data_IF_999441986427
#
_entry.id   IF_999441986427
#
_cell.length_a   1.000
_cell.length_b   1.000
_cell.length_c   1.000
_cell.angle_alpha   90.00
_cell.angle_beta   90.00
_cell.angle_gamma   90.00
#
_symmetry.space_group_name_H-M   'P 1'
#
loop_
_entity.id
_entity.type
_entity.pdbx_description
1 polymer ?
#
# COMPACT_ATOMS: atom_id res chain seq x y z
N UNK A 1 -24.27 -9.64 -3.29
CA UNK A 1 -24.31 -8.44 -4.03
C UNK A 1 -23.30 -7.25 -3.56
N UNK A 2 -24.28 -6.63 -1.92
CA UNK A 2 -24.13 -5.13 -1.41
C UNK A 2 -22.77 -5.47 -0.85
N UNK A 3 -22.40 -6.71 -0.52
CA UNK A 3 -20.92 -6.86 0.52
C UNK A 3 -19.51 -6.61 -0.62
N UNK A 4 -19.83 -7.42 -1.89
CA UNK A 4 -18.63 -6.96 -2.91
C UNK A 4 -18.26 -5.66 -3.07
N UNK A 5 -19.64 -4.82 -3.46
CA UNK A 5 -20.17 -3.54 -3.80
C UNK A 5 -19.05 -2.84 -2.89
N UNK A 6 -19.18 -3.19 -1.36
CA UNK A 6 -18.62 -2.47 -0.47
C UNK A 6 -16.68 -2.64 -0.34
N UNK A 7 -16.33 -3.64 -0.88
CA UNK A 7 -14.97 -4.30 -0.87
C UNK A 7 -14.10 -3.48 -2.45
N UNK A 8 -15.26 -4.06 -3.67
CA UNK A 8 -14.32 -2.80 -4.53
C UNK A 8 -14.71 -1.36 -4.58
N UNK A 9 -15.77 -0.63 -4.16
CA UNK A 9 -15.38 0.65 -3.22
C UNK A 9 -14.53 1.26 -2.29
N UNK A 10 -14.26 0.09 -1.56
CA UNK A 10 -13.24 0.03 -0.35
C UNK A 10 -11.43 0.12 -0.94
N UNK A 11 -11.44 -1.01 -2.47
CA UNK A 11 -10.07 -0.74 -2.72
C UNK A 11 -9.95 0.20 -4.05
N UNK A 12 -11.43 0.96 -4.51
CA UNK A 12 -11.21 2.42 -5.18
C UNK A 12 -10.40 3.44 -4.53
N UNK A 13 -11.04 3.61 -3.33
CA UNK A 13 -10.58 4.47 -2.20
C UNK A 13 -8.97 4.65 -1.75
N UNK A 14 -8.95 2.76 -1.08
CA UNK A 14 -6.95 2.54 -1.34
C UNK A 14 -6.52 2.83 -2.64
N UNK A 15 -6.68 3.02 -3.30
CA UNK A 15 -6.11 3.19 -5.01
C UNK A 15 -5.58 4.43 -5.08
N UNK A 16 -6.95 5.10 -4.92
CA UNK A 16 -6.94 6.61 -5.36
C UNK A 16 -5.88 7.44 -3.55
N UNK A 17 -6.04 6.80 -2.45
CA UNK A 17 -5.20 7.37 -1.45
C UNK A 17 -4.31 7.34 -1.75
N UNK A 18 -3.55 5.59 -2.58
CA UNK A 18 -2.20 5.57 -2.39
C UNK A 18 -1.44 6.27 -3.71
N UNK A 19 -2.52 6.69 -5.27
CA UNK A 19 -1.71 7.42 -6.04
C UNK A 19 -1.67 9.11 -5.32
N UNK A 20 -2.64 9.45 -4.47
CA UNK A 20 -2.23 10.76 -3.76
C UNK A 20 -0.91 10.81 -3.55
N UNK A 21 -0.77 9.79 -1.95
CA UNK A 21 0.43 9.91 -1.64
C UNK A 21 1.59 9.92 -2.14
N UNK A 22 1.37 9.19 -3.69
CA UNK A 22 2.66 8.84 -4.17
C UNK A 22 3.06 10.22 -5.20
N UNK A 23 1.85 10.94 -5.77
CA UNK A 23 1.81 11.97 -6.15
C UNK A 23 2.54 13.15 -4.67
N UNK A 24 1.93 13.37 -3.66
CA UNK A 24 2.56 14.31 -2.53
C UNK A 24 4.40 13.97 -2.20
N UNK A 25 4.12 12.54 -2.04
CA UNK A 25 6.17 11.92 -1.92
C UNK A 25 7.22 12.51 -3.32
N UNK A 26 6.73 12.12 -4.29
CA UNK A 26 7.37 12.62 -5.79
C UNK A 26 7.25 14.68 -5.84
N UNK A 27 6.30 15.36 -5.42
CA UNK A 27 6.00 16.78 -5.38
C UNK A 27 7.13 16.89 -4.08
N UNK A 28 6.93 16.47 -3.04
CA UNK A 28 8.38 16.31 -2.20
C UNK A 28 10.14 16.66 -2.49
N UNK A 29 10.26 15.88 -3.51
CA UNK A 29 11.16 15.31 -4.09
C UNK A 29 11.84 13.90 -3.26
N UNK A 30 10.84 13.06 -2.46
CA UNK A 30 11.14 12.06 -1.88
C UNK A 30 11.15 11.15 -2.72
N UNK A 31 11.96 10.15 -3.78
CA UNK A 31 12.48 9.36 -4.44
C UNK A 31 12.28 7.88 -3.37
N UNK A 32 11.51 7.53 -3.55
CA UNK A 32 11.72 6.21 -2.71
C UNK A 32 11.68 4.85 -3.32
N UNK A 33 13.17 4.42 -2.83
CA UNK A 33 13.12 2.97 -3.81
C UNK A 33 11.94 1.97 -3.56
N UNK A 34 11.64 1.56 -4.77
CA UNK A 34 10.65 0.80 -5.09
C UNK A 34 10.00 -0.71 -4.01
N UNK A 35 12.18 -1.08 -3.67
CA UNK A 35 11.99 -2.41 -3.16
C UNK A 35 11.73 -1.83 -1.53
N UNK A 36 11.85 -0.84 -1.21
CA UNK A 36 11.41 -0.09 0.25
C UNK A 36 9.55 -0.19 0.85
N UNK A 37 8.98 -0.22 -0.55
CA UNK A 37 7.45 -0.54 -0.73
C UNK A 37 7.12 -1.64 -0.58
N UNK A 38 7.88 -2.44 -1.46
CA UNK A 38 7.49 -3.99 -1.10
C UNK A 38 8.32 -4.48 0.62
N UNK A 39 9.24 -4.08 0.74
CA UNK A 39 9.76 -4.81 1.82
C UNK A 39 8.53 -3.95 3.07
N UNK A 40 7.94 -2.30 3.43
CA UNK A 40 6.95 -1.90 3.93
C UNK A 40 5.87 -2.55 3.93
N UNK A 41 5.37 -3.30 2.72
CA UNK A 41 3.94 -4.02 3.04
C UNK A 41 3.99 -5.22 3.59
N UNK A 42 5.21 -5.94 3.86
CA UNK A 42 4.98 -7.18 4.35
C UNK A 42 5.78 -6.37 5.73
N UNK A 43 6.40 -5.84 6.11
CA UNK A 43 7.13 -5.18 7.80
C UNK A 43 5.61 -4.81 8.39
N UNK A 44 4.86 -4.08 7.37
CA UNK A 44 3.81 -3.29 8.16
C UNK A 44 3.10 -4.49 9.16
N UNK A 45 2.91 -5.64 8.87
CA UNK A 45 2.09 -6.63 9.06
C UNK A 45 2.43 -7.71 10.05
N UNK A 46 3.92 -8.39 9.78
CA UNK A 46 4.69 -8.87 10.76
C UNK A 46 5.37 -8.67 11.32
N UNK A 47 5.84 -7.09 11.80
CA UNK A 47 6.47 -6.39 12.66
C UNK A 47 4.79 -6.66 13.86
N UNK A 48 4.30 -5.84 13.79
CA UNK A 48 2.97 -5.75 15.01
C UNK A 48 2.29 -7.24 15.43
N UNK A 49 2.48 -8.33 14.62
CA UNK A 49 2.06 -9.59 14.67
C UNK A 49 3.18 -10.43 15.66
N UNK A 50 4.53 -10.30 15.56
CA UNK A 50 5.57 -10.90 16.11
C UNK A 50 5.75 -10.25 17.36
N UNK A 51 5.01 -8.64 17.56
CA UNK A 51 5.55 -8.46 19.28
C UNK A 51 4.10 -8.52 19.84
N UNK A 52 3.42 -8.54 19.25
CA UNK A 52 1.76 -8.61 19.64
C UNK A 52 0.75 -9.83 19.04
N UNK A 53 1.35 -10.55 19.15
CA UNK A 53 0.27 -12.16 18.72
C UNK A 53 -1.24 -12.19 18.98
N UNK A 54 -1.93 -11.27 20.38
CA UNK A 54 -3.26 -10.87 20.44
C UNK A 54 -3.41 -9.47 19.77
N UNK A 55 -3.06 -9.14 18.90
CA UNK A 55 -4.38 -7.75 18.24
C UNK A 55 -5.50 -8.05 18.35
N UNK A 56 -6.45 -7.07 18.51
CA UNK A 56 -7.43 -6.84 18.19
C UNK A 56 -7.54 -6.73 16.77
N UNK A 57 -8.99 -7.95 16.47
CA UNK A 57 -9.36 -7.29 15.12
C UNK A 57 -9.63 -5.69 14.19
N UNK A 58 -9.94 -4.55 15.16
CA UNK A 58 -9.76 -3.62 14.32
C UNK A 58 -8.61 -3.00 14.42
N UNK A 59 -7.18 -3.20 15.09
CA UNK A 59 -5.88 -2.76 14.44
C UNK A 59 -5.25 -3.79 13.23
N UNK A 60 -5.22 -5.01 13.23
CA UNK A 60 -5.28 -6.40 12.22
C UNK A 60 -6.02 -6.00 10.40
N UNK A 61 -7.38 -4.83 10.77
CA UNK A 61 -7.87 -4.22 9.55
C UNK A 61 -6.90 -3.40 8.77
N UNK A 62 -6.88 -1.90 10.47
CA UNK A 62 -6.17 -0.99 9.55
C UNK A 62 -4.72 -1.41 9.23
N UNK A 63 -4.26 -2.45 10.24
CA UNK A 63 -3.24 -2.59 9.34
C UNK A 63 -2.83 -3.35 7.99
N UNK A 64 -3.80 -4.02 7.82
CA UNK A 64 -3.89 -4.99 6.26
C UNK A 64 -4.61 -3.68 5.04
N UNK A 65 -5.17 -2.76 5.82
CA UNK A 65 -5.34 -1.32 4.74
C UNK A 65 -4.10 -0.80 3.89
N UNK A 66 -3.28 -0.70 5.61
CA UNK A 66 -2.11 0.15 5.11
C UNK A 66 -0.60 -0.83 4.40
N UNK A 67 -1.25 -2.25 4.30
CA UNK A 67 -0.72 -3.46 3.53
C UNK A 67 -1.00 -2.93 2.32
N UNK A 68 -1.83 -2.98 2.01
CA UNK A 68 -2.76 -2.56 0.67
C UNK A 68 -2.31 -1.32 0.03
N UNK A 69 -1.85 -0.12 0.82
CA UNK A 69 -1.68 1.13 0.46
C UNK A 69 0.20 0.94 -0.12
N UNK A 70 1.07 0.18 0.34
CA UNK A 70 2.24 0.05 0.47
C UNK A 70 2.34 -1.20 -0.91
N UNK A 71 1.11 -2.14 -1.01
CA UNK A 71 1.52 -3.04 -2.24
C UNK A 71 1.15 -2.21 -3.33
N UNK A 72 0.27 -1.61 -3.36
CA UNK A 72 -0.90 -0.74 -4.47
C UNK A 72 0.48 0.64 -4.84
N UNK A 73 1.50 1.34 -4.05
CA UNK A 73 2.59 1.85 -4.30
C UNK A 73 3.67 1.08 -5.04
N UNK A 74 4.09 0.31 -4.45
CA UNK A 74 4.95 -0.94 -5.35
C UNK A 74 4.46 -1.03 -6.91
N UNK A 75 3.29 -1.69 -6.83
CA UNK A 75 2.94 -2.27 -8.14
C UNK A 75 3.07 -1.07 -9.29
N UNK A 76 2.46 0.52 -8.34
CA UNK A 76 2.26 1.70 -9.32
C UNK A 76 3.90 2.36 -9.49
N UNK A 77 4.79 2.12 -8.63
CA UNK A 77 5.92 2.41 -8.78
C UNK A 77 6.86 1.88 -9.89
N UNK A 78 6.74 -0.01 -9.86
CA UNK A 78 7.24 -0.67 -10.63
C UNK A 78 6.56 -0.78 -12.12
N UNK A 79 5.24 -0.51 -12.22
CA UNK A 79 4.83 -0.26 -13.79
C UNK A 79 5.54 1.17 -13.96
N UNK A 80 5.77 2.53 -13.57
CA UNK A 80 6.24 3.69 -14.04
C UNK A 80 7.75 3.27 -14.45
N UNK A 81 8.28 2.51 -13.63
CA UNK A 81 9.66 1.55 -13.79
C UNK A 81 9.90 0.85 -15.46
N UNK A 82 8.64 0.04 -15.55
CA UNK A 82 8.58 -1.03 -16.59
C UNK A 82 8.55 -0.24 -17.85
N UNK A 83 7.93 1.01 -18.04
CA UNK A 83 7.30 1.77 -19.06
C UNK A 83 8.99 2.69 -19.06
N UNK A 84 9.34 3.44 -18.15
CA UNK A 84 11.03 4.30 -18.39
C UNK A 84 11.62 3.20 -19.02
N UNK A 85 11.93 1.85 -18.60
CA UNK A 85 13.08 1.11 -19.26
C UNK A 85 12.78 0.42 -20.27
N UNK A 86 11.80 0.66 -21.10
CA UNK A 86 11.29 0.27 -22.34
C UNK A 86 11.65 1.13 -23.45
N UNK A 87 12.03 2.19 -23.09
CA UNK A 87 12.19 3.41 -23.93
C UNK A 87 14.10 3.56 -23.96
#
# INVERSE_FOLDING_TARGET
MLYWLLVFIGFIILLVASNFLLKFLKQHGIKINRWVWAAASFLVVIIPKVIFPKMGTPVTIVLLAFCGVFAINFMTEQHQWMIDKKI
#
